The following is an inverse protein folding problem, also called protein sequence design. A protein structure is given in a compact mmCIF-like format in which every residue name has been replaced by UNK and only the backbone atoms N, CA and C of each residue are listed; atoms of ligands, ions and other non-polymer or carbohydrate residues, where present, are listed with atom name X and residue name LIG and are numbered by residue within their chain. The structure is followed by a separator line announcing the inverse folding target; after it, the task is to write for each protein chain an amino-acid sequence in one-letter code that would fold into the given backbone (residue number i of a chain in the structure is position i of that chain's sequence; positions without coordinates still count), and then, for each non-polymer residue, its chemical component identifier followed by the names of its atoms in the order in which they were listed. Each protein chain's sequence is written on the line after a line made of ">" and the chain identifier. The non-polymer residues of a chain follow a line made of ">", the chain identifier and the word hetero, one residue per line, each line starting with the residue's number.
data_IF_811228016869
#
_entry.id   IF_811228016869
#
_cell.length_a   1.000
_cell.length_b   1.000
_cell.length_c   1.000
_cell.angle_alpha   90.00
_cell.angle_beta   90.00
_cell.angle_gamma   90.00
#
_symmetry.space_group_name_H-M   'P 1'
#
loop_
_entity.id
_entity.type
_entity.pdbx_description
1 polymer ?
#
# COMPACT_ATOMS: atom_id res chain seq x y z
N UNK A 1 -7.07 18.96 10.26
CA UNK A 1 -7.00 17.78 11.11
C UNK A 1 -6.10 18.47 12.67
N UNK A 2 -6.56 17.52 13.78
CA UNK A 2 -5.50 17.42 14.93
C UNK A 2 -5.39 16.31 15.22
N UNK A 3 -3.46 15.94 15.07
CA UNK A 3 -3.37 14.52 15.18
C UNK A 3 -3.90 14.50 16.47
N UNK A 4 -3.84 12.81 16.76
CA UNK A 4 -3.90 12.05 18.62
C UNK A 4 -2.48 11.82 18.73
N UNK A 5 -1.55 11.42 18.05
CA UNK A 5 -0.40 10.36 18.14
C UNK A 5 0.57 11.20 17.08
N UNK A 6 1.86 11.14 17.00
CA UNK A 6 2.72 11.79 16.46
C UNK A 6 3.14 11.18 15.10
N UNK A 7 3.29 9.57 15.69
CA UNK A 7 3.52 8.82 14.21
C UNK A 7 2.92 7.55 14.84
N UNK A 8 2.11 6.74 13.07
CA UNK A 8 1.60 5.46 13.38
C UNK A 8 1.63 5.06 11.60
N UNK A 9 1.61 3.53 11.92
CA UNK A 9 1.20 2.61 10.94
C UNK A 9 -0.68 2.87 9.98
N UNK A 10 -1.22 3.13 8.93
CA UNK A 10 -2.52 3.19 8.67
C UNK A 10 -2.68 1.76 8.08
N UNK A 11 -3.48 1.40 8.40
CA UNK A 11 -3.86 -0.11 7.38
C UNK A 11 -5.48 0.03 7.03
N UNK A 12 -5.87 0.27 5.66
CA UNK A 12 -6.93 0.26 5.12
C UNK A 12 -7.84 -1.48 4.66
N UNK A 13 -8.56 -1.57 5.24
CA UNK A 13 -9.17 -2.82 5.11
C UNK A 13 -11.12 -2.64 4.75
N UNK A 14 -11.05 -3.10 3.06
CA UNK A 14 -12.61 -2.30 2.82
C UNK A 14 -12.77 -3.90 2.31
N UNK A 15 -13.81 -4.54 3.24
CA UNK A 15 -13.91 -6.11 3.36
C UNK A 15 -15.09 -6.04 1.61
N UNK A 16 -14.97 -7.07 1.11
CA UNK A 16 -15.85 -7.06 -0.43
C UNK A 16 -16.22 -8.64 0.21
N UNK A 17 -17.64 -9.18 -0.24
CA UNK A 17 -18.43 -10.08 -0.70
C UNK A 17 -17.40 -11.98 -0.76
N UNK A 18 -15.99 -11.37 -1.43
CA UNK A 18 -15.44 -12.04 -1.82
C UNK A 18 -14.26 -12.32 -0.85
N UNK A 19 -13.52 -11.50 -0.29
CA UNK A 19 -12.34 -11.39 0.44
C UNK A 19 -12.63 -10.36 1.95
N UNK A 20 -12.37 -11.39 3.23
CA UNK A 20 -12.10 -10.52 4.40
C UNK A 20 -10.45 -9.76 4.30
N UNK A 21 -10.07 -8.68 3.87
CA UNK A 21 -9.42 -7.95 4.44
C UNK A 21 -8.94 -7.24 5.93
N UNK A 22 -10.11 -7.17 6.58
CA UNK A 22 -10.32 -6.96 8.23
C UNK A 22 -9.09 -7.68 8.62
N UNK A 23 -9.11 -9.49 8.25
CA UNK A 23 -8.26 -10.75 8.28
C UNK A 23 -6.96 -10.59 8.06
N UNK A 24 -7.04 -9.58 6.83
CA UNK A 24 -5.20 -9.79 6.38
C UNK A 24 -4.92 -8.46 7.24
N UNK A 25 -5.83 -7.49 7.05
CA UNK A 25 -5.25 -6.56 8.34
C UNK A 25 -4.51 -6.79 9.77
N UNK A 26 -5.20 -7.85 10.50
CA UNK A 26 -5.11 -8.41 11.46
C UNK A 26 -3.60 -9.16 11.10
N UNK A 27 -3.35 -9.67 10.29
CA UNK A 27 -2.20 -10.08 10.11
C UNK A 27 -0.97 -9.02 9.67
N UNK A 28 -1.18 -8.62 9.36
CA UNK A 28 -0.37 -7.21 9.27
C UNK A 28 0.54 -6.59 10.23
N UNK A 29 -1.11 -6.42 11.34
CA UNK A 29 -0.75 -5.69 12.79
C UNK A 29 0.30 -6.66 13.22
N UNK A 30 0.00 -8.08 13.30
CA UNK A 30 0.65 -8.75 14.03
C UNK A 30 2.29 -9.13 13.63
N UNK A 31 2.32 -9.15 12.38
CA UNK A 31 3.78 -8.78 11.76
C UNK A 31 4.75 -7.63 12.32
N UNK A 32 3.66 -6.26 12.02
CA UNK A 32 3.82 -4.87 12.55
C UNK A 32 4.45 -5.09 14.03
N UNK A 33 3.51 -5.33 14.67
CA UNK A 33 3.92 -5.36 16.65
C UNK A 33 5.32 -6.52 17.07
N UNK A 34 5.39 -7.88 16.33
CA UNK A 34 6.46 -8.11 16.23
C UNK A 34 7.68 -7.65 16.02
N UNK A 35 7.76 -7.32 15.13
CA UNK A 35 9.08 -5.98 14.86
C UNK A 35 8.73 -5.05 15.81
N UNK A 36 7.92 -4.36 15.89
CA UNK A 36 7.79 -2.78 16.12
C UNK A 36 6.90 -3.07 17.42
N UNK A 37 6.81 -3.73 19.01
CA UNK A 37 6.17 -3.91 20.03
C UNK A 37 5.18 -2.74 20.26
N UNK A 38 6.09 -1.33 19.94
CA UNK A 38 5.20 -0.04 20.65
C UNK A 38 4.54 0.89 19.38
N UNK A 39 4.70 0.27 17.93
CA UNK A 39 4.10 0.59 16.97
C UNK A 39 2.40 0.82 17.38
N UNK A 40 2.22 2.54 16.64
CA UNK A 40 0.89 2.57 16.84
C UNK A 40 0.21 2.28 15.31
N UNK A 41 -0.74 1.30 15.67
CA UNK A 41 -1.89 1.25 14.14
C UNK A 41 -2.70 1.62 14.31
N UNK A 42 -3.56 1.94 13.23
CA UNK A 42 -4.95 2.47 12.55
C UNK A 42 -5.38 1.53 11.95
N UNK A 43 -6.50 0.78 11.91
CA UNK A 43 -7.54 0.39 11.20
C UNK A 43 -7.82 1.40 10.26
N UNK A 44 -8.06 1.33 9.50
CA UNK A 44 -9.49 1.91 8.66
C UNK A 44 -10.04 1.30 7.93
N UNK A 45 -11.41 0.89 8.19
CA UNK A 45 -12.52 0.13 7.65
C UNK A 45 -13.87 0.38 7.47
N UNK A 46 -14.62 -0.32 6.82
CA UNK A 46 -16.01 -0.26 6.49
C UNK A 46 -16.91 -1.43 7.76
N UNK A 47 -16.21 -2.20 8.59
CA UNK A 47 -16.33 -3.67 8.88
C UNK A 47 -16.59 -3.37 10.49
N UNK A 48 -17.98 -3.08 11.20
CA UNK A 48 -17.83 -2.97 12.27
C UNK A 48 -17.82 -4.24 13.31
N UNK A 49 -17.42 -5.18 12.97
CA UNK A 49 -17.86 -6.28 13.66
C UNK A 49 -15.87 -7.64 13.42
N UNK A 50 -14.97 -6.88 13.53
CA UNK A 50 -13.86 -7.16 13.35
C UNK A 50 -13.51 -7.95 14.53
N UNK A 51 -12.84 -9.01 14.39
CA UNK A 51 -12.90 -9.98 15.41
C UNK A 51 -11.59 -10.32 16.32
N UNK A 52 -10.75 -9.20 16.02
CA UNK A 52 -9.60 -9.27 16.46
C UNK A 52 -9.07 -7.30 16.34
N UNK A 53 -9.74 -6.49 17.40
CA UNK A 53 -9.52 -5.13 17.21
C UNK A 53 -8.42 -4.69 18.39
N UNK A 54 -7.71 -5.62 19.38
CA UNK A 54 -7.36 -5.06 20.29
C UNK A 54 -5.78 -5.26 19.89
N UNK A 55 -5.41 -5.49 18.57
CA UNK A 55 -4.49 -5.74 17.57
C UNK A 55 -4.07 -3.79 17.16
N UNK A 56 -5.13 -3.02 17.39
CA UNK A 56 -5.02 -2.14 16.38
C UNK A 56 -5.55 -0.78 17.86
N UNK A 57 -4.50 0.20 17.91
CA UNK A 57 -4.58 1.18 18.88
C UNK A 57 -5.63 1.89 18.34
N UNK A 58 -6.29 2.16 17.15
CA UNK A 58 -7.29 3.11 16.38
C UNK A 58 -7.81 2.11 15.86
N UNK A 59 -9.23 2.26 15.92
CA UNK A 59 -10.32 2.24 14.07
C UNK A 59 -11.09 3.10 13.88
N UNK A 60 -11.26 3.35 13.05
CA UNK A 60 -11.93 4.58 12.60
C UNK A 60 -12.60 3.46 11.15
N UNK A 61 -13.71 4.68 11.05
CA UNK A 61 -14.21 4.87 9.99
C UNK A 61 -14.06 5.59 8.77
N UNK A 62 -14.39 5.31 7.87
CA UNK A 62 -14.05 6.18 6.60
C UNK A 62 -14.82 7.46 6.85
N UNK A 63 -14.14 8.84 6.63
CA UNK A 63 -14.74 10.00 6.83
C UNK A 63 -15.83 10.48 5.47
N UNK A 64 -15.82 9.90 4.90
CA UNK A 64 -17.23 10.63 3.69
C UNK A 64 -17.77 8.98 3.41
N UNK A 65 -18.81 9.25 2.91
CA UNK A 65 -19.24 8.21 1.61
C UNK A 65 -18.54 6.70 1.11
N UNK A 66 -18.33 5.51 1.03
CA UNK A 66 -17.91 4.94 0.49
C UNK A 66 -18.04 4.23 -0.93
N UNK A 67 -17.66 4.69 -1.87
CA UNK A 67 -17.71 3.77 -3.19
C UNK A 67 -17.38 2.59 -2.94
N UNK A 68 -18.24 1.18 -2.82
CA UNK A 68 -18.16 -0.32 -2.75
C UNK A 68 -17.98 -0.54 -4.10
N UNK A 69 -18.87 -0.55 -5.30
CA UNK A 69 -18.56 -0.70 -6.78
C UNK A 69 -16.70 -0.51 -7.33
N UNK A 70 -16.07 0.29 -6.90
CA UNK A 70 -14.76 0.59 -6.71
C UNK A 70 -14.01 1.16 -4.96
N UNK A 71 -14.14 0.00 -4.67
CA UNK A 71 -13.35 -0.16 -3.19
C UNK A 71 -11.88 1.11 -3.28
N UNK A 72 -11.23 0.73 -4.06
CA UNK A 72 -9.73 1.53 -4.76
C UNK A 72 -9.75 3.30 -4.67
N UNK A 73 -11.45 3.45 -5.27
CA UNK A 73 -11.37 4.97 -5.03
C UNK A 73 -11.80 5.64 -3.80
N UNK A 74 -11.86 4.94 -2.86
CA UNK A 74 -11.73 5.49 -1.25
C UNK A 74 -10.56 5.78 -0.94
N UNK A 75 -9.56 5.58 -1.49
CA UNK A 75 -7.70 5.44 -1.09
C UNK A 75 -7.57 7.15 -0.73
N UNK A 76 -7.73 7.89 -0.96
CA UNK A 76 -7.84 9.34 -0.89
C UNK A 76 -8.33 10.00 0.37
N UNK A 77 -9.34 9.22 0.57
CA UNK A 77 -9.63 9.75 2.12
C UNK A 77 -9.09 9.41 3.40
N UNK A 78 -7.88 8.42 3.37
CA UNK A 78 -6.94 7.86 4.28
C UNK A 78 -6.33 9.55 4.73
N UNK A 79 -5.89 10.52 3.99
CA UNK A 79 -5.01 11.41 4.97
C UNK A 79 -6.31 12.39 5.69
N UNK A 80 -7.37 11.94 5.34
CA UNK A 80 -8.69 12.69 6.37
C UNK A 80 -8.98 12.01 8.06
N UNK A 81 -8.41 10.45 7.03
CA UNK A 81 -8.71 9.49 8.39
C UNK A 81 -8.24 9.20 9.75
N UNK A 82 -6.47 9.38 8.63
CA UNK A 82 -5.40 9.42 9.70
C UNK A 82 -5.53 9.96 11.24
N UNK A 83 -4.98 9.26 12.37
CA UNK A 83 -4.96 9.80 13.80
C UNK A 83 -3.76 10.41 14.10
N UNK A 84 -2.85 10.03 13.06
CA UNK A 84 -1.42 10.56 13.51
C UNK A 84 -0.91 11.73 12.70
N UNK A 85 0.55 12.29 12.96
CA UNK A 85 0.49 13.30 11.90
C UNK A 85 1.60 13.17 11.11
N UNK A 86 2.11 12.22 11.28
CA UNK A 86 2.62 11.24 10.22
C UNK A 86 2.70 9.82 9.59
N UNK A 87 2.52 9.48 9.04
CA UNK A 87 1.75 7.99 8.80
C UNK A 87 2.16 7.29 7.44
N UNK A 88 2.46 6.19 7.92
CA UNK A 88 3.07 5.11 6.89
C UNK A 88 1.56 4.48 6.69
N UNK A 89 1.01 4.69 5.32
CA UNK A 89 0.07 3.30 4.84
C UNK A 89 -0.18 2.22 4.35
N UNK A 90 -0.36 1.20 4.41
CA UNK A 90 0.35 -0.22 4.46
C UNK A 90 -1.29 -0.91 3.69
N UNK A 91 -1.09 -1.38 2.98
CA UNK A 91 -2.51 -2.16 2.77
C UNK A 91 -2.27 -3.60 3.28
N UNK A 92 -3.59 -3.62 3.43
CA UNK A 92 -4.01 -4.83 4.13
C UNK A 92 -3.16 -6.38 3.87
N UNK A 93 -3.08 -6.51 2.56
CA UNK A 93 -2.63 -7.78 2.00
C UNK A 93 -0.72 -7.65 2.12
N UNK A 94 -0.40 -7.40 3.48
CA UNK A 94 0.62 -7.18 3.47
C UNK A 94 1.50 -7.83 4.80
N UNK A 95 2.75 -8.37 4.95
CA UNK A 95 3.76 -8.78 5.77
C UNK A 95 4.49 -7.70 6.32
N UNK A 96 5.12 -7.78 7.27
CA UNK A 96 6.42 -7.39 7.79
C UNK A 96 7.47 -7.96 8.01
N UNK A 97 8.45 -8.24 6.69
CA UNK A 97 9.32 -9.18 7.22
C UNK A 97 10.72 -9.17 7.48
N UNK A 98 11.01 -7.63 8.22
CA UNK A 98 12.24 -7.39 9.08
C UNK A 98 12.05 -6.23 9.73
N UNK A 99 12.68 -5.56 10.43
CA UNK A 99 12.42 -4.22 11.12
C UNK A 99 12.08 -3.14 10.26
N UNK A 100 11.87 -2.24 10.26
CA UNK A 100 11.24 -0.97 9.15
C UNK A 100 11.52 0.14 9.92
N UNK A 101 11.73 0.44 11.43
CA UNK A 101 11.76 1.60 11.98
C UNK A 101 12.69 2.99 11.09
N UNK A 102 13.95 2.48 10.56
CA UNK A 102 14.90 3.46 9.67
C UNK A 102 13.92 3.97 8.44
N UNK A 103 12.72 3.71 7.99
CA UNK A 103 11.75 4.29 6.99
C UNK A 103 11.22 5.71 7.50
N UNK A 104 10.78 5.69 8.62
CA UNK A 104 10.29 6.83 9.14
C UNK A 104 11.08 8.00 9.13
N UNK A 105 12.87 7.63 9.40
CA UNK A 105 13.65 8.67 8.81
C UNK A 105 14.19 9.08 7.49
N UNK A 106 13.89 7.85 6.66
CA UNK A 106 14.25 8.07 5.28
C UNK A 106 13.29 9.14 4.60
N UNK A 107 11.74 8.39 5.51
CA UNK A 107 10.58 9.28 4.42
C UNK A 107 10.31 10.48 5.00
N UNK A 108 10.77 11.09 5.87
CA UNK A 108 10.80 12.43 6.55
C UNK A 108 11.20 13.40 6.16
N UNK A 109 12.12 13.01 4.35
CA UNK A 109 12.61 13.87 3.72
C UNK A 109 11.57 14.52 2.77
N UNK A 110 10.94 14.26 2.91
CA UNK A 110 9.35 14.81 1.89
C UNK A 110 8.48 14.46 2.97
N UNK A 111 7.54 15.26 2.65
CA UNK A 111 5.92 15.70 2.96
C UNK A 111 4.95 14.71 2.35
N UNK A 112 5.27 14.18 1.35
CA UNK A 112 4.64 12.47 0.76
C UNK A 112 5.84 11.86 -0.34
N UNK A 113 5.62 10.43 0.39
CA UNK A 113 6.18 9.54 -0.59
C UNK A 113 5.80 8.73 -0.84
N UNK A 114 5.29 7.89 -2.31
CA UNK A 114 4.50 7.33 -2.95
C UNK A 114 5.62 5.62 -3.31
N UNK A 115 5.54 4.70 -3.20
CA UNK A 115 6.48 4.11 -3.29
C UNK A 115 6.09 3.28 -4.70
N UNK A 116 8.03 3.40 -5.27
CA UNK A 116 8.18 3.21 -6.70
C UNK A 116 8.97 2.04 -6.58
N UNK A 117 8.40 1.31 -7.86
CA UNK A 117 9.21 0.03 -8.67
C UNK A 117 9.19 -1.04 -7.05
N UNK A 118 8.72 -1.99 -7.56
CA UNK A 118 8.55 -3.69 -6.76
C UNK A 118 9.47 -4.49 -7.19
N UNK A 119 10.23 -5.52 -6.48
CA UNK A 119 10.45 -6.47 -6.51
C UNK A 119 9.65 -7.18 -6.21
N UNK A 120 10.49 -8.76 -6.89
CA UNK A 120 10.33 -10.20 -6.39
C UNK A 120 10.71 -10.49 -5.16
N UNK A 121 10.44 -12.00 -5.29
CA UNK A 121 11.43 -12.83 -3.50
C UNK A 121 12.63 -12.91 -4.16
N UNK A 122 13.01 -12.69 -4.77
CA UNK A 122 14.39 -12.76 -6.01
C UNK A 122 15.45 -11.62 -5.57
N UNK A 123 14.93 -10.52 -5.36
CA UNK A 123 14.73 -9.42 -5.33
C UNK A 123 15.94 -8.99 -7.10
N UNK A 124 15.30 -9.52 -8.14
CA UNK A 124 14.53 -8.69 -9.25
C UNK A 124 13.57 -7.64 -9.68
N UNK A 125 13.80 -6.89 -9.91
CA UNK A 125 13.02 -5.70 -10.72
C UNK A 125 11.55 -6.19 -10.81
N UNK A 126 10.48 -5.94 -10.85
CA UNK A 126 9.35 -6.44 -11.45
C UNK A 126 9.01 -5.30 -12.04
N UNK A 127 8.62 -5.53 -13.66
CA UNK A 127 8.95 -4.70 -14.77
C UNK A 127 7.42 -4.96 -15.81
N UNK A 128 6.96 -6.04 -15.15
CA UNK A 128 6.04 -6.52 -15.89
C UNK A 128 4.26 -6.83 -15.34
N UNK A 129 4.35 -5.24 -15.62
CA UNK A 129 2.89 -4.64 -15.47
C UNK A 129 2.02 -4.23 -16.29
N UNK A 130 0.72 -4.98 -16.72
CA UNK A 130 -0.36 -4.89 -17.68
C UNK A 130 -0.51 -3.35 -17.93
N UNK A 131 -0.60 -2.24 -17.47
CA UNK A 131 -0.51 -0.72 -17.99
C UNK A 131 0.95 -0.26 -17.61
N UNK A 132 2.19 -1.29 -17.63
CA UNK A 132 3.24 -0.32 -17.33
C UNK A 132 3.70 0.25 -18.67
N UNK A 133 3.17 0.25 -19.88
CA UNK A 133 3.28 0.86 -21.50
C UNK A 133 2.38 2.43 -21.21
N UNK A 134 1.37 2.57 -20.32
CA UNK A 134 0.93 3.87 -19.99
C UNK A 134 1.57 4.51 -19.19
N UNK A 135 2.42 3.95 -18.14
CA UNK A 135 3.48 5.07 -17.24
C UNK A 135 4.47 5.97 -18.00
N UNK A 136 5.29 4.68 -18.86
CA UNK A 136 5.90 5.09 -19.96
C UNK A 136 5.87 6.07 -21.23
N UNK A 137 4.45 6.13 -21.41
CA UNK A 137 4.19 6.73 -22.69
C UNK A 137 3.35 8.26 -22.11
N UNK A 138 3.29 8.58 -20.78
CA UNK A 138 3.12 9.54 -20.29
C UNK A 138 4.29 9.96 -19.17
N UNK A 139 5.07 9.41 -19.70
CA UNK A 139 6.11 10.11 -18.03
C UNK A 139 6.00 9.83 -16.98
N UNK A 140 5.14 8.75 -16.83
CA UNK A 140 4.65 9.09 -15.08
C UNK A 140 5.58 8.31 -14.14
N UNK A 141 6.01 8.59 -12.60
CA UNK A 141 6.36 7.85 -11.94
C UNK A 141 6.34 6.04 -11.85
N UNK A 142 6.96 5.29 -11.99
CA UNK A 142 6.46 4.23 -12.05
C UNK A 142 5.98 3.40 -10.06
N UNK A 143 4.91 4.24 -9.92
CA UNK A 143 4.30 3.87 -8.63
C UNK A 143 3.90 3.09 -8.64
N UNK A 144 4.22 2.01 -7.42
CA UNK A 144 3.28 0.96 -6.75
C UNK A 144 2.86 1.24 -5.23
N UNK A 145 1.57 1.39 -5.10
CA UNK A 145 0.68 2.28 -4.27
C UNK A 145 0.44 1.25 -2.99
N UNK A 146 1.60 0.59 -2.91
CA UNK A 146 1.42 -0.38 -1.35
C UNK A 146 1.37 0.29 -0.13
N UNK A 147 2.43 1.05 -0.26
CA UNK A 147 3.27 2.16 0.44
C UNK A 147 3.04 3.33 0.56
N UNK A 148 2.47 4.16 1.62
CA UNK A 148 2.67 6.01 0.99
C UNK A 148 2.80 6.24 2.50
N UNK A 149 4.07 6.82 2.62
CA UNK A 149 4.05 7.79 3.64
C UNK A 149 3.76 9.32 3.64
N UNK A 150 3.48 10.16 4.45
CA UNK A 150 2.87 11.69 4.36
C UNK A 150 3.03 12.26 5.81
N UNK A 151 3.24 13.36 6.20
CA UNK A 151 3.38 13.70 7.26
C UNK A 151 1.76 15.03 6.79
N UNK A 152 1.55 15.72 7.68
CA UNK A 152 0.41 16.57 7.81
C UNK A 152 0.96 18.02 7.38
N UNK A 153 0.63 18.50 5.95
CA UNK A 153 1.37 19.25 5.78
C UNK A 153 0.42 19.87 4.50
N UNK A 154 0.59 20.88 3.92
CA UNK A 154 -0.21 20.98 2.46
C UNK A 154 0.12 20.73 1.47
N UNK A 155 1.60 20.37 1.16
CA UNK A 155 1.38 19.46 0.30
C UNK A 155 0.94 17.98 0.29
N UNK A 156 0.99 17.27 1.41
CA UNK A 156 0.02 16.11 1.43
C UNK A 156 -1.87 16.23 1.25
N UNK A 157 -2.01 17.39 1.95
CA UNK A 157 -3.35 17.75 1.29
C UNK A 157 -3.40 17.91 -0.03
N UNK A 158 -2.89 18.95 -0.91
CA UNK A 158 -2.85 18.91 -2.03
C UNK A 158 -2.69 17.65 -2.70
N UNK A 159 -1.97 16.75 -2.59
CA UNK A 159 -1.60 15.31 -3.44
C UNK A 159 -3.04 14.61 -3.00
N UNK A 160 -3.35 14.48 -1.58
CA UNK A 160 -4.75 13.67 -2.01
C UNK A 160 -5.85 14.40 -2.30
N UNK A 161 -5.94 15.80 -1.86
CA UNK A 161 -6.92 16.02 -3.01
C UNK A 161 -7.30 16.37 -4.44
N UNK A 162 -5.64 16.01 -5.17
CA UNK A 162 -5.50 15.75 -6.36
C UNK A 162 -5.57 14.32 -6.79
N UNK A 163 -5.57 13.56 -5.55
CA UNK A 163 -5.79 12.06 -6.22
C UNK A 163 -6.96 12.23 -6.35
N UNK A 164 -7.84 12.27 -5.04
CA UNK A 164 -9.77 12.46 -5.44
C UNK A 164 -10.27 13.07 -6.38
N UNK A 165 -9.61 14.28 -6.90
CA UNK A 165 -10.38 14.92 -8.65
C UNK A 165 -9.57 14.05 -9.43
N UNK A 166 -8.99 13.38 -9.24
CA UNK A 166 -8.30 12.02 -10.18
C UNK A 166 -9.47 11.05 -10.46
N UNK A 167 -10.02 10.61 -9.36
CA UNK A 167 -10.52 9.37 -9.29
C UNK A 167 -12.32 9.67 -9.52
N UNK A 168 -12.88 10.95 -8.94
CA UNK A 168 -13.94 11.79 -9.43
C UNK A 168 -14.70 12.23 -10.66
N UNK A 169 -12.95 12.33 -11.49
CA UNK A 169 -13.11 12.71 -12.84
C UNK A 169 -12.40 12.09 -13.67
N UNK A 170 -12.41 9.98 -13.55
CA UNK A 170 -11.78 9.69 -14.31
C UNK A 170 -11.86 9.27 -15.67
N UNK A 171 -13.40 9.65 -15.99
CA UNK A 171 -13.59 9.55 -17.47
C UNK A 171 -12.84 10.28 -18.17
N UNK A 172 -12.43 11.83 -18.02
CA UNK A 172 -11.69 12.59 -18.58
C UNK A 172 -10.22 12.45 -18.70
N UNK A 173 -9.47 12.20 -17.49
CA UNK A 173 -8.00 11.90 -17.44
C UNK A 173 -7.74 10.16 -17.84
N UNK A 174 -8.30 9.92 -18.25
CA UNK A 174 -8.14 8.41 -18.90
C UNK A 174 -8.10 8.67 -20.13
N UNK A 175 -9.34 9.33 -20.96
CA UNK A 175 -8.31 9.92 -22.36
C UNK A 175 -7.36 10.48 -22.57
N UNK A 176 -6.79 11.49 -21.07
CA UNK A 176 -5.69 12.40 -21.94
C UNK A 176 -4.58 11.65 -21.40
N UNK A 177 -4.27 10.75 -20.74
CA UNK A 177 -3.37 9.56 -20.70
C UNK A 177 -3.66 8.04 -22.00
N UNK A 178 -4.74 7.68 -22.76
CA UNK A 178 -5.26 7.30 -23.63
C UNK A 178 -5.37 5.77 -22.50
N UNK A 179 -5.70 6.04 -21.37
CA UNK A 179 -5.70 4.18 -21.02
C UNK A 179 -7.37 3.92 -21.06
N UNK A 180 -7.04 2.59 -21.54
CA UNK A 180 -8.26 1.95 -22.11
C UNK A 180 -9.27 1.72 -20.86
N UNK A 181 -9.03 1.49 -19.74
CA UNK A 181 -10.08 0.70 -19.02
C UNK A 181 -10.82 1.98 -18.11
N UNK A 182 -12.10 1.45 -18.03
CA UNK A 182 -12.97 2.50 -17.31
C UNK A 182 -12.67 2.85 -16.05
N UNK A 183 -12.11 1.47 -14.74
CA UNK A 183 -11.88 1.47 -13.97
C UNK A 183 -10.40 1.94 -13.39
N UNK A 184 -10.46 3.39 -12.86
CA UNK A 184 -8.69 3.74 -12.51
C UNK A 184 -8.03 2.73 -11.69
N UNK A 185 -6.64 2.14 -11.84
CA UNK A 185 -6.16 1.84 -10.66
C UNK A 185 -5.13 2.96 -9.42
N UNK A 186 -4.90 2.22 -8.48
CA UNK A 186 -4.77 3.58 -7.61
C UNK A 186 -3.50 3.79 -7.80
N UNK A 187 -2.36 2.38 -8.01
CA UNK A 187 -0.94 3.20 -8.71
C UNK A 187 -1.09 4.12 -9.47
N UNK A 188 -2.01 4.34 -10.83
CA UNK A 188 -1.82 4.72 -11.81
C UNK A 188 -2.55 6.55 -11.32
N UNK A 189 -3.02 6.26 -10.88
CA UNK A 189 -3.76 7.46 -10.01
C UNK A 189 -2.91 8.47 -9.18
N UNK A 190 -2.23 7.73 -8.32
CA UNK A 190 -1.05 8.23 -7.21
C UNK A 190 0.02 8.80 -8.39
N UNK A 191 0.57 8.22 -9.25
CA UNK A 191 1.42 8.24 -10.63
C UNK A 191 0.83 9.87 -10.88
N UNK A 192 -0.38 9.76 -11.34
CA UNK A 192 -0.20 11.03 -11.72
C UNK A 192 -0.67 12.09 -10.89
N UNK A 193 -0.68 11.56 -9.75
CA UNK A 193 -0.83 12.96 -8.34
C UNK A 193 0.13 13.53 -8.40
N UNK A 194 1.58 12.71 -8.41
CA UNK A 194 2.37 12.57 -7.94
C UNK A 194 3.60 13.35 -9.13
N UNK A 195 2.89 13.16 -10.18
CA UNK A 195 3.46 13.85 -11.69
C UNK A 195 3.07 15.43 -11.59
N UNK A 196 1.59 15.74 -10.99
CA UNK A 196 1.24 16.95 -11.06
C UNK A 196 1.82 17.93 -10.06
N UNK A 197 2.03 17.05 -8.91
CA UNK A 197 2.96 18.11 -7.66
C UNK A 197 4.14 18.20 -7.95
N UNK A 198 5.00 17.38 -8.85
CA UNK A 198 5.97 17.44 -8.85
C UNK A 198 6.73 15.37 -8.60
N UNK A 199 7.38 15.05 -9.04
CA UNK A 199 7.52 13.40 -9.27
C UNK A 199 8.59 13.63 -8.44
N UNK A 200 9.52 14.34 -8.03
CA UNK A 200 10.93 14.48 -7.31
C UNK A 200 10.47 14.89 -5.67
N UNK A 201 9.40 15.75 -5.55
CA UNK A 201 8.53 16.01 -4.10
C UNK A 201 8.01 14.54 -3.60
N UNK A 202 7.28 13.74 -4.29
CA UNK A 202 6.47 12.36 -3.87
C UNK A 202 6.95 11.36 -4.30
N UNK A 203 8.39 10.98 -4.75
CA UNK A 203 9.14 9.96 -4.81
C UNK A 203 10.22 9.87 -4.30
N UNK A 204 10.87 8.38 -4.05
CA UNK A 204 12.21 8.57 -3.81
C UNK A 204 13.18 8.80 -4.55
N UNK A 205 14.31 9.18 -4.83
CA UNK A 205 15.36 9.24 -5.94
C UNK A 205 15.76 7.73 -6.53
N UNK A 206 16.17 6.60 -5.76
CA UNK A 206 16.24 5.34 -6.33
C UNK A 206 14.70 4.55 -6.36
N UNK A 207 14.46 3.78 -7.25
CA UNK A 207 13.64 2.86 -7.39
C UNK A 207 13.48 1.56 -6.33
N UNK A 208 12.36 1.88 -5.37
CA UNK A 208 12.50 0.45 -4.70
C UNK A 208 12.20 0.91 -3.47
N UNK A 209 12.01 2.24 -2.99
CA UNK A 209 12.43 2.49 -1.34
C UNK A 209 10.88 3.41 -1.01
N UNK A 210 10.00 3.23 -0.36
CA UNK A 210 10.36 1.61 0.84
C UNK A 210 10.53 0.24 0.22
N UNK A 211 11.37 -0.63 0.75
CA UNK A 211 11.39 -2.10 -0.13
C UNK A 211 10.18 -2.71 0.03
N UNK A 212 9.46 -2.69 -1.26
CA UNK A 212 8.88 -3.87 -1.40
C UNK A 212 8.55 -5.07 -1.93
N UNK A 213 8.44 -6.53 -2.33
CA UNK A 213 8.53 -7.44 -1.84
C UNK A 213 7.28 -8.06 -2.70
N UNK A 214 6.99 -7.85 -3.94
CA UNK A 214 5.29 -8.44 -4.64
C UNK A 214 5.82 -10.32 -4.68
N UNK A 215 4.41 -10.95 -4.44
CA UNK A 215 4.39 -12.36 -4.61
C UNK A 215 4.38 -12.89 -6.15
N UNK A 216 3.93 -12.17 -7.15
CA UNK A 216 3.17 -12.07 -8.16
C UNK A 216 4.78 -12.39 -9.05
N UNK A 217 5.22 -13.03 -9.42
CA UNK A 217 6.32 -13.43 -10.35
C UNK A 217 5.91 -12.94 -12.15
N UNK A 218 6.01 -12.22 -12.04
CA UNK A 218 6.25 -11.42 -13.39
C UNK A 218 4.92 -10.33 -13.48
N UNK A 219 4.60 -9.91 -12.52
CA UNK A 219 3.17 -8.89 -12.26
C UNK A 219 2.03 -9.54 -13.68
N UNK A 220 2.86 -10.14 -14.50
CA UNK A 220 1.93 -10.89 -15.24
C UNK A 220 0.99 -12.33 -15.43
N UNK A 221 1.67 -13.09 -13.77
CA UNK A 221 1.14 -14.44 -13.59
C UNK A 221 0.00 -14.73 -13.52
N UNK A 222 0.09 -15.80 -13.75
CA UNK A 222 -1.71 -16.74 -13.75
C UNK A 222 -1.87 -16.31 -12.29
N UNK A 223 -3.28 -16.05 -12.53
CA UNK A 223 -3.95 -15.89 -11.01
C UNK A 223 -4.60 -17.29 -10.18
N UNK A 224 -3.50 -18.29 -10.89
CA UNK A 224 -3.96 -19.96 -10.54
C UNK A 224 -3.66 -19.75 -9.07
N UNK A 225 -3.54 -20.65 -7.93
CA UNK A 225 -3.02 -20.77 -6.59
C UNK A 225 -1.86 -21.91 -7.25
N UNK A 226 -1.67 -22.24 -7.91
CA UNK A 226 -0.47 -23.11 -8.71
C UNK A 226 0.66 -22.69 -7.80
N UNK A 227 0.83 -21.32 -7.74
CA UNK A 227 2.10 -20.77 -7.20
C UNK A 227 2.72 -20.92 -5.75
N UNK A 228 1.74 -21.29 -5.12
CA UNK A 228 1.74 -21.08 -3.87
C UNK A 228 2.38 -22.29 -3.44
N UNK A 229 2.59 -23.72 -4.18
CA UNK A 229 3.09 -24.69 -4.12
C UNK A 229 4.98 -24.27 -4.50
N UNK A 230 5.05 -23.38 -4.93
CA UNK A 230 6.23 -23.14 -5.42
C UNK A 230 6.81 -22.40 -3.97
N UNK A 231 6.49 -21.46 -3.27
CA UNK A 231 6.52 -21.01 -1.83
C UNK A 231 7.24 -21.85 -0.80
N UNK A 232 8.07 -21.83 -0.43
CA UNK A 232 8.34 -22.18 1.19
C UNK A 232 8.59 -21.18 1.96
N UNK A 233 7.97 -20.49 2.55
CA UNK A 233 8.03 -19.79 3.49
C UNK A 233 8.70 -20.05 4.60
N UNK A 234 9.57 -19.80 5.15
CA UNK A 234 10.23 -20.03 6.58
C UNK A 234 10.57 -19.10 7.40
N UNK A 235 10.56 -18.80 8.62
CA UNK A 235 11.10 -17.95 9.39
C UNK A 235 11.99 -18.31 10.63
N UNK A 236 13.05 -18.75 10.31
CA UNK A 236 14.39 -18.97 11.32
C UNK A 236 15.14 -17.74 11.81
N UNK A 237 15.97 -17.69 12.82
CA UNK A 237 17.13 -16.59 12.87
C UNK A 237 17.14 -15.55 13.02
N UNK A 238 15.58 -14.79 13.37
CA UNK A 238 14.92 -13.67 13.03
C UNK A 238 14.79 -13.33 11.70
N UNK A 239 14.91 -13.95 10.71
CA UNK A 239 14.80 -13.83 9.12
C UNK A 239 13.96 -14.86 8.56
N UNK A 240 12.96 -13.49 7.95
CA UNK A 240 12.14 -14.31 6.97
C UNK A 240 12.70 -14.92 5.75
N UNK A 241 12.41 -16.23 5.32
CA UNK A 241 13.22 -16.32 3.82
C UNK A 241 11.65 -17.25 2.90
N UNK A 242 11.90 -17.18 1.65
CA UNK A 242 11.08 -17.55 0.36
C UNK A 242 12.14 -18.21 -0.08
N UNK A 243 11.77 -19.68 -0.50
CA UNK A 243 12.49 -20.71 -0.70
C UNK A 243 14.15 -20.44 -0.84
N UNK A 244 14.51 -19.91 0.53
CA UNK A 244 15.73 -19.94 0.89
C UNK A 244 16.06 -18.69 0.66
N UNK A 245 15.75 -17.73 0.03
CA UNK A 245 16.30 -16.12 0.18
C UNK A 245 15.92 -15.09 0.86
N UNK A 246 16.63 -14.71 1.84
CA UNK A 246 16.13 -14.05 3.05
C UNK A 246 15.09 -12.86 2.23
N UNK A 247 14.44 -12.30 3.17
CA UNK A 247 13.10 -11.32 2.46
C UNK A 247 13.20 -10.15 3.45
N UNK A 248 13.26 -9.06 3.12
CA UNK A 248 13.36 -7.66 3.86
C UNK A 248 12.31 -6.97 3.33
N UNK A 249 11.85 -5.78 4.43
CA UNK A 249 10.94 -4.53 4.33
C UNK A 249 9.25 -5.52 4.04
N UNK A 250 8.71 -5.04 3.44
CA UNK A 250 7.03 -5.34 3.04
C UNK A 250 7.17 -6.46 2.25
N UNK A 251 6.63 -7.25 2.47
CA UNK A 251 6.00 -8.46 1.30
C UNK A 251 4.41 -8.08 1.14
N UNK A 252 4.18 -8.41 -0.31
CA UNK A 252 2.60 -8.10 -0.34
C UNK A 252 2.46 -9.15 -1.28
N UNK A 253 1.31 -9.98 -0.57
CA UNK A 253 0.76 -11.44 -0.89
C UNK A 253 -0.63 -11.03 -1.62
N UNK A 254 -0.75 -11.78 -2.69
CA UNK A 254 -1.75 -12.20 -3.78
C UNK A 254 -2.65 -12.40 -3.47
N UNK A 255 -2.66 -13.66 -3.11
CA UNK A 255 -3.84 -14.91 -2.42
C UNK A 255 -3.82 -14.78 -1.19
N UNK A 256 -5.26 -14.45 -0.69
CA UNK A 256 -5.46 -13.70 0.37
C UNK A 256 -5.56 -14.83 1.86
N UNK A 257 -6.06 -16.06 0.92
CA UNK A 257 -6.26 -17.26 1.98
C UNK A 257 -5.17 -18.21 2.26
N UNK A 258 -4.02 -17.40 1.89
CA UNK A 258 -2.92 -18.32 2.36
C UNK A 258 -2.66 -17.82 3.98
N UNK A 259 -3.25 -16.60 3.88
CA UNK A 259 -2.78 -16.28 5.54
C UNK A 259 -3.69 -16.61 6.81
N UNK A 260 -4.85 -17.31 6.16
CA UNK A 260 -6.19 -17.90 6.75
C UNK A 260 -5.81 -18.75 7.65
N UNK A 261 -4.79 -19.78 6.85
CA UNK A 261 -4.04 -21.63 6.90
C UNK A 261 -3.27 -21.70 8.18
N UNK A 262 -2.59 -20.66 8.53
CA UNK A 262 -1.15 -20.56 8.87
C UNK A 262 -1.21 -19.93 10.22
#
# INVERSE_FOLDING_TARGET
>A
LKPIAEQGYLIVAINTASTNYVGCAETLAKTIKYWHPDAQICLLTNATDASNLSLFDYVREFPFPINLDNPWANDWQVFRATPFRETIKLEADMMITSPIDHWWTMLRNRDVVVSTGCRDWRDQRAVSRHYRKVFDANSLPDVYNAITYWRLSQTAKEFFDTVRTIFENWADYRKLIKFPEDVPSTDLVYAMAANIIGSELCTMPFASYPQIIHMKRHHAGSQTEAWLNEFVLEYKNYMTRINTIAQWGALHYRVKKWTHDR
#
